data_IF_311251085973
#
_entry.id   IF_311251085973
#
_cell.length_a   1.000
_cell.length_b   1.000
_cell.length_c   1.000
_cell.angle_alpha   90.00
_cell.angle_beta   90.00
_cell.angle_gamma   90.00
#
_symmetry.space_group_name_H-M   'P 1'
#
loop_
_entity.id
_entity.type
_entity.pdbx_description
1 polymer ?
#
# COMPACT_ATOMS: atom_id res chain seq x y z
N UNK A 1 -15.02 23.18 -41.03
CA UNK A 1 -13.15 23.69 -40.01
C UNK A 1 -14.10 23.28 -38.87
N UNK A 2 -15.49 23.26 -38.25
CA UNK A 2 -15.46 22.18 -36.73
C UNK A 2 -15.22 20.88 -36.71
N UNK A 3 -15.87 20.53 -37.32
CA UNK A 3 -15.48 18.83 -37.47
C UNK A 3 -14.41 18.47 -37.28
N UNK A 4 -13.66 18.88 -37.60
CA UNK A 4 -11.82 18.34 -37.71
C UNK A 4 -11.62 18.36 -36.44
N UNK A 5 -12.23 20.06 -35.93
CA UNK A 5 -11.15 20.30 -34.41
C UNK A 5 -12.25 19.79 -32.97
N UNK A 6 -13.06 18.85 -33.58
CA UNK A 6 -13.38 17.96 -32.74
C UNK A 6 -12.57 16.41 -32.68
N UNK A 7 -12.17 15.68 -33.89
CA UNK A 7 -11.49 14.78 -34.05
C UNK A 7 -10.31 15.19 -33.81
N UNK A 8 -9.72 16.16 -33.72
CA UNK A 8 -8.58 16.56 -32.88
C UNK A 8 -8.18 16.30 -31.72
N UNK A 9 -9.07 16.71 -30.70
CA UNK A 9 -9.33 17.41 -29.77
C UNK A 9 -8.65 16.34 -28.27
N UNK A 10 -8.27 15.21 -28.66
CA UNK A 10 -7.50 14.28 -27.32
C UNK A 10 -6.99 13.22 -28.37
N UNK A 11 -5.92 13.31 -29.20
CA UNK A 11 -4.78 12.54 -29.42
C UNK A 11 -3.71 11.67 -27.73
N UNK A 12 -3.13 13.17 -26.86
CA UNK A 12 -3.24 12.72 -25.84
C UNK A 12 -4.01 12.37 -24.78
N UNK A 13 -5.03 12.04 -24.88
CA UNK A 13 -6.10 11.31 -24.04
C UNK A 13 -6.05 9.80 -24.25
N UNK A 14 -5.84 9.49 -25.66
CA UNK A 14 -5.72 8.27 -26.49
C UNK A 14 -4.76 7.63 -26.40
N UNK A 15 -3.49 8.02 -26.75
CA UNK A 15 -2.36 7.48 -26.72
C UNK A 15 -1.86 8.78 -25.26
N UNK A 16 -1.94 8.15 -23.76
CA UNK A 16 -1.51 9.26 -22.55
C UNK A 16 -0.45 8.48 -22.57
N UNK A 17 1.02 9.02 -23.03
CA UNK A 17 2.40 8.24 -22.77
C UNK A 17 2.85 8.78 -21.32
N UNK A 18 2.09 9.49 -20.37
CA UNK A 18 2.18 9.53 -18.97
C UNK A 18 1.49 8.46 -18.40
N UNK A 19 0.55 7.04 -18.59
CA UNK A 19 0.12 6.25 -18.29
C UNK A 19 1.35 5.08 -18.76
N UNK A 20 1.74 5.52 -19.91
CA UNK A 20 2.75 4.34 -20.28
C UNK A 20 4.14 4.39 -18.98
N UNK A 21 4.41 5.66 -19.64
CA UNK A 21 5.63 6.33 -18.35
C UNK A 21 5.69 5.74 -16.88
N UNK A 22 4.25 6.23 -16.29
CA UNK A 22 3.86 5.45 -14.55
C UNK A 22 3.95 4.01 -14.45
N UNK A 23 3.26 3.18 -15.71
CA UNK A 23 3.62 2.04 -15.70
C UNK A 23 4.57 1.68 -15.56
N UNK A 24 5.71 1.85 -16.85
CA UNK A 24 7.32 1.57 -16.43
C UNK A 24 7.94 1.65 -14.98
N UNK A 25 7.67 2.75 -14.63
CA UNK A 25 8.21 3.70 -13.10
C UNK A 25 7.39 2.96 -11.88
N UNK A 26 5.96 1.79 -12.31
CA UNK A 26 6.15 0.94 -11.57
C UNK A 26 6.46 -0.47 -11.32
N UNK A 27 7.09 -0.66 -12.37
CA UNK A 27 7.77 -2.11 -12.76
C UNK A 27 9.05 -1.93 -12.02
N UNK A 28 9.95 -0.63 -11.81
CA UNK A 28 11.46 -0.86 -12.00
C UNK A 28 11.07 0.19 -9.87
N UNK A 29 10.14 -0.06 -9.37
CA UNK A 29 10.27 0.19 -8.03
C UNK A 29 11.17 -0.66 -7.45
N UNK A 30 12.36 -0.35 -6.52
CA UNK A 30 13.03 -0.96 -5.76
C UNK A 30 12.01 -1.57 -4.44
N UNK A 31 11.37 -0.77 -4.29
CA UNK A 31 10.82 -1.10 -3.18
C UNK A 31 9.44 -2.21 -2.82
N UNK A 32 9.56 -2.99 -1.79
CA UNK A 32 9.15 -4.13 -2.04
C UNK A 32 8.76 -4.59 -0.56
N UNK A 33 7.22 -5.16 -0.24
CA UNK A 33 6.70 -5.45 1.12
C UNK A 33 6.80 -7.17 1.19
N UNK A 34 7.64 -7.40 1.79
CA UNK A 34 7.31 -8.95 2.68
C UNK A 34 6.76 -8.97 4.21
N UNK A 35 5.56 -10.39 3.77
CA UNK A 35 4.89 -10.57 4.89
C UNK A 35 5.49 -12.15 5.56
N UNK A 36 5.84 -12.20 6.59
CA UNK A 36 6.20 -13.35 7.02
C UNK A 36 5.06 -14.11 7.52
N UNK A 37 5.01 -15.50 7.71
CA UNK A 37 4.26 -16.63 8.22
C UNK A 37 3.51 -15.70 9.78
N UNK A 38 2.55 -15.75 10.08
CA UNK A 38 1.97 -14.79 11.61
C UNK A 38 0.51 -16.08 11.55
N UNK A 39 0.24 -15.56 13.05
CA UNK A 39 -1.08 -15.95 13.18
C UNK A 39 -1.79 -14.91 12.77
N UNK A 40 -3.25 -15.57 12.24
CA UNK A 40 -4.36 -14.66 11.14
C UNK A 40 -5.06 -13.37 11.73
N UNK A 41 -4.38 -12.46 12.10
CA UNK A 41 -4.80 -11.31 12.03
C UNK A 41 -5.18 -10.52 10.95
N UNK A 42 -6.27 -9.73 11.48
CA UNK A 42 -7.07 -9.27 11.13
C UNK A 42 -7.16 -7.93 10.62
N UNK A 43 -5.63 -7.16 11.38
CA UNK A 43 -5.52 -5.46 11.41
C UNK A 43 -5.22 -5.02 9.91
N UNK A 44 -4.24 -6.04 9.53
CA UNK A 44 -3.59 -5.61 8.08
C UNK A 44 -4.73 -5.08 6.90
N UNK A 45 -5.66 -5.59 6.72
CA UNK A 45 -6.77 -5.73 6.43
C UNK A 45 -7.72 -4.99 6.42
N UNK A 46 -8.09 -4.12 7.81
CA UNK A 46 -8.83 -3.41 8.16
C UNK A 46 -7.95 -1.75 8.16
N UNK A 47 -6.34 -1.94 7.80
CA UNK A 47 -5.83 -1.15 8.08
C UNK A 47 -5.39 -0.48 6.11
N UNK A 48 -6.37 -1.77 5.39
CA UNK A 48 -5.56 -1.46 4.15
C UNK A 48 -6.51 -0.56 2.98
N UNK A 49 -6.42 0.83 2.61
CA UNK A 49 -7.30 1.47 1.87
C UNK A 49 -7.77 1.16 0.58
N UNK A 50 -6.94 -0.39 0.68
CA UNK A 50 -7.39 -0.46 -1.30
C UNK A 50 -7.79 -2.35 -0.52
N UNK A 51 -8.34 -2.59 0.38
CA UNK A 51 -9.41 -3.26 1.23
C UNK A 51 -9.06 -4.63 0.68
N UNK A 52 -7.72 -5.05 0.46
CA UNK A 52 -6.97 -6.49 -0.02
C UNK A 52 -7.17 -7.81 0.84
N UNK A 53 -8.14 -8.77 0.50
CA UNK A 53 -8.39 -9.55 1.88
C UNK A 53 -7.53 -10.77 1.81
N UNK A 54 -6.23 -10.78 0.90
CA UNK A 54 -5.60 -11.82 0.70
C UNK A 54 -4.19 -11.63 1.79
N UNK A 55 -4.26 -10.19 1.87
CA UNK A 55 -3.36 -9.81 2.86
C UNK A 55 -3.24 -10.82 4.39
N UNK A 56 -4.27 -10.80 5.14
CA UNK A 56 -4.78 -11.25 6.12
C UNK A 56 -4.45 -12.83 5.48
N UNK A 57 -4.85 -13.97 4.69
CA UNK A 57 -5.19 -15.16 4.63
C UNK A 57 -3.43 -15.23 3.95
N UNK A 58 -2.66 -14.99 2.94
CA UNK A 58 -1.15 -15.56 2.52
C UNK A 58 -0.45 -14.22 2.95
N UNK A 59 0.68 -15.25 3.09
CA UNK A 59 2.42 -14.98 3.49
C UNK A 59 3.26 -15.04 2.03
N UNK A 60 4.49 -13.96 2.63
CA UNK A 60 5.09 -13.85 1.69
C UNK A 60 5.17 -12.57 0.71
N UNK A 61 5.92 -12.53 -0.46
CA UNK A 61 5.18 -11.46 -1.43
C UNK A 61 3.62 -11.64 -2.48
N UNK A 62 3.01 -12.91 -2.04
CA UNK A 62 1.63 -13.65 -3.40
C UNK A 62 1.11 -12.70 -1.74
N UNK A 63 1.34 -11.86 -0.87
CA UNK A 63 0.00 -11.52 0.54
C UNK A 63 -0.13 -9.84 -0.64
N UNK A 64 0.94 -9.67 -1.16
CA UNK A 64 0.32 -8.22 -1.53
C UNK A 64 -0.24 -8.79 -3.57
N UNK A 65 -1.45 -8.06 -3.47
CA UNK A 65 -2.43 -8.10 -4.74
C UNK A 65 -1.40 -7.04 -5.57
N UNK A 66 -1.68 -7.03 -6.97
CA UNK A 66 -1.51 -6.26 -8.10
C UNK A 66 -1.78 -4.66 -7.70
N UNK A 67 -3.40 -4.20 -6.76
CA UNK A 67 -3.16 -3.07 -6.21
C UNK A 67 -2.80 -2.69 -5.63
N UNK A 68 -1.82 -3.04 -4.74
CA UNK A 68 -1.15 -2.44 -3.59
C UNK A 68 -0.22 -1.18 -4.12
N UNK A 69 -0.45 -0.26 -3.15
CA UNK A 69 0.09 0.92 -3.82
C UNK A 69 1.49 0.95 -2.80
N UNK A 70 1.70 -0.08 -1.95
CA UNK A 70 2.73 0.45 -1.08
C UNK A 70 2.68 1.32 -0.05
N UNK A 71 1.53 1.79 0.62
CA UNK A 71 1.36 2.65 1.77
C UNK A 71 2.03 2.05 2.61
N UNK A 72 2.67 1.19 3.02
CA UNK A 72 3.36 0.62 4.26
C UNK A 72 2.15 0.63 5.65
N UNK A 73 0.71 1.12 5.55
CA UNK A 73 0.10 1.17 6.76
C UNK A 73 0.15 -0.43 7.03
N UNK A 74 -0.08 -1.11 6.50
CA UNK A 74 -0.38 -2.98 6.71
C UNK A 74 0.91 -3.08 8.09
N UNK A 75 2.31 -2.46 7.82
CA UNK A 75 3.75 -2.53 8.55
C UNK A 75 3.43 -1.68 9.83
N UNK A 76 2.76 -0.83 9.45
CA UNK A 76 2.72 0.30 10.45
C UNK A 76 1.41 0.10 11.89
N UNK A 77 0.35 -0.83 11.24
CA UNK A 77 -0.68 -1.70 12.13
C UNK A 77 -0.84 -2.65 12.85
N UNK A 78 0.90 -3.21 11.86
CA UNK A 78 0.40 -4.57 12.91
C UNK A 78 1.37 -4.87 14.11
N UNK A 79 0.60 -5.61 15.36
CA UNK A 79 1.45 -5.46 16.44
C UNK A 79 2.50 -7.03 16.58
N UNK A 80 2.55 -7.52 15.52
CA UNK A 80 3.18 -8.85 16.05
C UNK A 80 4.61 -8.07 15.18
N UNK A 81 6.10 -8.26 15.98
CA UNK A 81 7.04 -7.77 15.35
C UNK A 81 7.73 -8.49 14.81
N UNK A 82 8.11 -7.90 13.59
CA UNK A 82 8.42 -8.17 12.36
C UNK A 82 8.41 -9.39 11.45
N UNK A 83 6.87 -9.87 11.74
CA UNK A 83 5.88 -9.97 10.57
C UNK A 83 5.60 -9.33 9.33
N UNK A 84 6.21 -7.66 9.45
CA UNK A 84 5.46 -7.68 7.73
C UNK A 84 6.65 -5.97 7.61
N UNK A 85 7.11 -6.50 6.96
CA UNK A 85 8.84 -5.44 6.73
C UNK A 85 8.74 -5.04 5.31
N UNK A 86 9.29 -3.87 5.02
CA UNK A 86 9.40 -2.84 4.16
C UNK A 86 10.73 -2.90 3.55
N UNK A 87 11.19 -3.35 2.98
CA UNK A 87 12.30 -3.39 1.60
C UNK A 87 12.37 -2.81 1.00
N UNK A 88 13.71 -1.72 1.11
CA UNK A 88 14.26 -1.46 -0.44
C UNK A 88 15.47 -1.96 -1.08
N UNK A 89 15.14 -2.67 -2.09
CA UNK A 89 16.36 -3.79 -2.81
C UNK A 89 17.29 -4.69 -1.56
N UNK A 90 17.95 -4.55 -0.73
CA UNK A 90 19.01 -5.44 -0.12
C UNK A 90 18.37 -4.83 0.95
N UNK A 91 18.31 -3.24 1.59
CA UNK A 91 17.88 -2.77 2.94
C UNK A 91 16.29 -2.89 3.46
N UNK A 92 16.35 -3.09 4.72
CA UNK A 92 15.00 -3.22 5.30
C UNK A 92 14.97 -1.54 6.16
N UNK A 93 13.89 -0.69 5.57
CA UNK A 93 13.59 0.34 6.12
C UNK A 93 12.38 0.56 6.53
N UNK A 94 11.58 -0.86 7.01
CA UNK A 94 10.87 -0.53 8.42
C UNK A 94 9.96 -1.95 8.71
N UNK A 95 10.43 -2.05 9.61
CA UNK A 95 9.34 -3.25 10.40
C UNK A 95 8.21 -3.03 11.51
N UNK A 96 7.23 -4.35 11.24
CA UNK A 96 5.98 -4.28 11.87
C UNK A 96 6.95 -4.45 13.43
N UNK A 97 6.44 -3.42 14.67
CA UNK A 97 6.56 -3.52 15.97
C UNK A 97 5.42 -3.36 16.55
N UNK A 98 5.41 -4.03 18.00
CA UNK A 98 4.43 -3.93 18.98
C UNK A 98 4.56 -2.01 19.45
N UNK A 99 5.64 -1.86 19.69
CA UNK A 99 6.04 -0.42 20.47
C UNK A 99 5.64 0.15 19.47
N UNK A 100 5.95 0.75 18.19
CA UNK A 100 4.75 1.36 17.09
C UNK A 100 3.61 1.38 16.97
N UNK A 101 3.06 -0.10 16.35
CA UNK A 101 1.68 -0.14 16.83
C UNK A 101 0.89 0.44 17.97
N UNK A 102 1.77 0.65 19.17
CA UNK A 102 1.15 1.59 20.57
C UNK A 102 0.89 2.68 19.93
N UNK A 103 1.83 2.99 19.41
CA UNK A 103 1.84 4.68 19.49
C UNK A 103 1.27 5.05 18.60
N UNK A 104 1.00 4.63 17.47
CA UNK A 104 -0.09 5.17 16.37
C UNK A 104 -1.34 4.97 16.28
N UNK A 105 -2.00 3.98 17.18
CA UNK A 105 -3.36 3.82 17.76
C UNK A 105 -3.69 4.93 18.48
N UNK A 106 -2.77 5.81 19.18
CA UNK A 106 -3.31 6.85 20.03
C UNK A 106 -3.30 7.99 19.00
N UNK A 107 -2.95 8.22 18.23
CA UNK A 107 -2.98 9.22 16.77
C UNK A 107 -4.36 8.55 15.89
N UNK A 108 -4.26 7.86 15.38
CA UNK A 108 -5.51 7.11 14.17
C UNK A 108 -5.66 5.63 14.48
N UNK A 109 -6.89 5.23 14.20
CA UNK A 109 -7.07 3.98 14.44
C UNK A 109 -7.37 3.46 12.99
N UNK A 110 -7.04 1.84 12.85
CA UNK A 110 -6.65 1.23 11.75
C UNK A 110 -7.72 1.80 10.49
N UNK A 111 -8.99 1.94 10.91
CA UNK A 111 -9.67 2.11 10.18
C UNK A 111 -9.53 3.66 9.34
N UNK A 112 -8.79 4.21 9.88
CA UNK A 112 -8.42 5.54 9.22
C UNK A 112 -8.93 7.05 9.91
N UNK A 113 -10.10 6.59 11.02
CA UNK A 113 -10.37 7.90 11.34
C UNK A 113 -9.36 8.24 12.45
N UNK A 114 -9.40 9.48 12.34
CA UNK A 114 -8.52 10.34 13.75
C UNK A 114 -9.12 9.77 15.03
N UNK A 115 -7.70 9.33 16.08
CA UNK A 115 -8.39 8.96 17.18
C UNK A 115 -8.92 10.57 17.74
N UNK A 116 -9.95 10.24 18.88
CA UNK A 116 -10.21 11.57 19.35
C UNK A 116 -8.98 12.04 19.86
N UNK A 117 -8.94 13.78 20.11
CA UNK A 117 -8.36 14.47 21.30
C UNK A 117 -9.06 14.37 22.71
N UNK A 118 -8.16 13.43 23.76
CA UNK A 118 -8.22 13.50 24.79
C UNK A 118 -9.26 13.04 25.23
N UNK A 119 -9.21 11.60 25.54
CA UNK A 119 -9.70 11.26 27.10
C UNK A 119 -8.96 11.35 27.87
#
# INVERSE_FOLDING_TARGET
MVVLALAMRQPFCRICPLLAFNALFRRLSPMRLVKRASEKCGICHRACPMDIHEIQQKSGPKAFHEDCTLCGRCAEYCPENGTIQIKFGPLTLFRSSRDYYKRRIRDEKPDGERAAPGR
#
